data_IF_026770195172
#
_entry.id   IF_026770195172
#
_cell.length_a   1.000
_cell.length_b   1.000
_cell.length_c   1.000
_cell.angle_alpha   90.00
_cell.angle_beta   90.00
_cell.angle_gamma   90.00
#
_symmetry.space_group_name_H-M   'P 1'
#
loop_
_entity.id
_entity.type
_entity.pdbx_description
1 polymer ?
#
# COMPACT_ATOMS: atom_id res chain seq x y z
N UNK A 1 -20.47 -5.39 1.74
CA UNK A 1 -19.38 -4.07 1.61
C UNK A 1 -19.33 -4.49 3.22
N UNK A 2 -17.60 -4.28 2.43
CA UNK A 2 -16.39 -4.86 3.26
C UNK A 2 -15.75 -2.90 4.03
N UNK A 3 -15.44 -3.34 5.84
CA UNK A 3 -14.92 -2.28 5.96
C UNK A 3 -13.66 -2.30 6.92
N UNK A 4 -12.46 -1.85 6.89
CA UNK A 4 -11.97 -1.93 7.54
C UNK A 4 -11.89 -0.14 8.62
N UNK A 5 -11.42 -0.69 9.75
CA UNK A 5 -11.12 0.81 10.63
C UNK A 5 -9.54 0.71 11.18
N UNK A 6 -8.38 2.05 10.84
CA UNK A 6 -7.39 1.77 11.43
C UNK A 6 -7.59 2.78 12.54
N UNK A 7 -7.15 2.72 13.99
CA UNK A 7 -6.88 3.08 14.78
C UNK A 7 -5.65 4.02 15.35
N UNK A 8 -5.73 5.44 15.46
CA UNK A 8 -4.66 6.38 15.87
C UNK A 8 -3.66 6.67 14.61
N UNK A 9 -3.37 7.80 14.90
CA UNK A 9 -2.59 9.06 13.77
C UNK A 9 -1.66 8.07 13.41
N UNK A 10 -0.88 7.67 13.74
CA UNK A 10 0.89 7.02 13.00
C UNK A 10 0.43 5.48 12.68
N UNK A 11 -0.62 5.02 13.12
CA UNK A 11 -1.55 3.64 12.10
C UNK A 11 -2.20 4.02 11.01
N UNK A 12 -2.82 5.09 10.69
CA UNK A 12 -3.58 6.32 9.65
C UNK A 12 -2.40 5.69 8.68
N UNK A 13 -1.24 6.79 9.35
CA UNK A 13 -0.21 7.35 8.70
C UNK A 13 0.33 6.04 7.91
N UNK A 14 1.17 5.13 8.76
CA UNK A 14 1.87 4.15 8.64
C UNK A 14 1.10 3.00 7.54
N UNK A 15 -0.25 2.97 7.67
CA UNK A 15 -1.11 2.37 6.61
C UNK A 15 -1.22 3.03 5.54
N UNK A 16 -1.30 4.88 5.51
CA UNK A 16 -1.33 5.31 4.07
C UNK A 16 0.21 5.48 3.04
N UNK A 17 1.73 5.01 4.06
CA UNK A 17 2.48 5.28 3.14
C UNK A 17 2.95 3.75 2.85
N UNK A 18 2.44 2.58 3.20
CA UNK A 18 2.42 1.13 3.03
C UNK A 18 1.70 1.28 1.55
N UNK A 19 0.22 1.96 1.69
CA UNK A 19 -0.74 1.79 0.36
C UNK A 19 0.57 2.08 -0.60
N UNK A 20 0.99 3.83 -0.80
CA UNK A 20 1.55 4.69 -1.47
C UNK A 20 2.71 3.48 -1.70
N UNK A 21 3.47 2.97 -0.82
CA UNK A 21 4.86 2.38 -1.23
C UNK A 21 4.15 1.11 -2.15
N UNK A 22 3.29 0.63 -2.05
CA UNK A 22 2.84 -0.44 -2.76
C UNK A 22 2.04 -0.49 -4.47
N UNK A 23 1.51 1.32 -3.95
CA UNK A 23 1.27 1.72 -5.46
C UNK A 23 2.55 1.85 -6.18
N UNK A 24 3.10 2.65 -6.03
CA UNK A 24 4.24 3.23 -6.79
C UNK A 24 5.00 1.48 -7.33
N UNK A 25 5.55 0.63 -6.57
CA UNK A 25 6.15 -0.11 -6.59
C UNK A 25 5.17 -1.02 -7.91
N UNK A 26 3.52 -1.04 -7.76
CA UNK A 26 2.60 -1.79 -8.98
C UNK A 26 2.61 -1.25 -10.09
N UNK A 27 2.76 0.10 -9.85
CA UNK A 27 3.13 1.58 -11.26
C UNK A 27 4.60 1.16 -12.15
N UNK A 28 5.55 1.50 -11.19
CA UNK A 28 7.05 0.81 -11.57
C UNK A 28 6.80 -0.50 -12.74
N UNK A 29 6.42 -1.47 -12.15
CA UNK A 29 6.52 -2.52 -12.90
C UNK A 29 5.02 -2.72 -14.13
N UNK A 30 4.36 -1.35 -14.17
CA UNK A 30 3.19 -1.21 -15.81
C UNK A 30 1.99 -2.23 -14.81
N UNK A 31 2.10 -2.92 -13.90
CA UNK A 31 0.90 -3.63 -13.06
C UNK A 31 -0.58 -2.50 -13.05
N UNK A 32 -0.74 -1.87 -12.59
CA UNK A 32 -1.69 -0.52 -12.54
C UNK A 32 -1.40 0.67 -13.56
N UNK A 33 -2.20 0.98 -14.16
CA UNK A 33 -2.29 2.36 -14.72
C UNK A 33 -1.41 3.73 -14.57
N UNK A 34 -1.38 4.88 -14.73
CA UNK A 34 -1.07 5.75 -14.09
C UNK A 34 -2.54 6.44 -13.22
N UNK A 35 -3.74 6.63 -14.24
CA UNK A 35 -5.39 6.57 -13.17
C UNK A 35 -5.38 5.86 -12.23
N UNK A 36 -5.47 4.70 -12.52
CA UNK A 36 -5.04 3.73 -10.95
C UNK A 36 -4.08 4.15 -9.92
N UNK A 37 -2.82 4.33 -10.10
CA UNK A 37 -1.94 4.63 -9.15
C UNK A 37 -2.16 6.28 -8.38
N UNK A 38 -2.85 7.19 -9.26
CA UNK A 38 -3.88 8.50 -9.02
C UNK A 38 -4.53 8.08 -8.02
N UNK A 39 -5.50 7.41 -8.36
CA UNK A 39 -7.00 6.98 -7.53
C UNK A 39 -6.45 6.18 -6.29
N UNK A 40 -5.59 5.97 -6.39
CA UNK A 40 -5.28 4.87 -4.72
C UNK A 40 -4.95 5.76 -3.86
N UNK A 41 -3.82 6.64 -4.10
CA UNK A 41 -3.34 7.42 -2.38
C UNK A 41 -2.27 8.34 -3.44
N UNK A 42 -2.20 8.76 -4.91
CA UNK A 42 -1.82 10.11 -4.87
C UNK A 42 -3.14 11.04 -5.39
N UNK A 43 -3.93 11.67 -5.09
CA UNK A 43 -4.71 12.83 -5.19
C UNK A 43 -5.35 13.41 -4.54
N UNK A 44 -6.36 14.62 -4.78
CA UNK A 44 -6.37 15.50 -4.05
C UNK A 44 -7.37 14.93 -2.62
N UNK A 45 -8.17 14.17 -2.88
CA UNK A 45 -8.41 13.97 -1.92
C UNK A 45 -8.08 13.07 -0.54
N UNK A 46 -6.81 12.49 -0.80
CA UNK A 46 -5.78 12.10 0.10
C UNK A 46 -4.97 13.51 1.25
N UNK A 47 -5.11 14.76 0.24
CA UNK A 47 -4.04 15.87 0.81
C UNK A 47 -5.55 15.90 1.58
N UNK A 48 -5.94 16.47 1.39
CA UNK A 48 -7.70 16.91 2.16
C UNK A 48 -7.95 15.89 3.76
N UNK A 49 -7.60 14.42 3.30
CA UNK A 49 -7.29 13.04 4.08
C UNK A 49 -6.07 13.47 5.94
N UNK A 50 -5.87 13.76 5.07
CA UNK A 50 -4.15 13.91 5.76
C UNK A 50 -4.53 15.53 6.53
N UNK A 51 -4.73 16.23 5.87
CA UNK A 51 -4.81 17.83 6.56
C UNK A 51 -5.79 17.42 7.99
N UNK A 52 -7.15 16.70 7.11
CA UNK A 52 -7.92 16.62 8.64
C UNK A 52 -7.62 15.64 9.85
N UNK A 53 -6.64 14.58 9.61
CA UNK A 53 -5.98 13.93 10.51
C UNK A 53 -5.05 14.99 11.48
N UNK A 54 -4.55 15.89 10.29
CA UNK A 54 -3.07 16.30 11.02
C UNK A 54 -1.86 15.84 10.90
N UNK A 55 -1.69 14.83 9.37
CA UNK A 55 -0.79 13.93 9.59
C UNK A 55 0.64 14.59 9.42
N UNK A 56 1.71 14.06 8.99
CA UNK A 56 2.98 14.48 8.78
C UNK A 56 2.96 15.11 7.22
N UNK A 57 3.61 16.76 7.20
CA UNK A 57 4.23 17.20 6.41
C UNK A 57 5.00 16.01 4.76
N UNK A 58 5.76 15.45 5.74
CA UNK A 58 6.31 14.15 4.64
C UNK A 58 5.49 13.28 3.81
N UNK A 59 4.31 12.87 4.36
CA UNK A 59 3.55 12.54 3.95
C UNK A 59 2.38 13.09 2.89
N UNK A 60 2.58 14.63 3.14
CA UNK A 60 1.80 15.17 2.36
C UNK A 60 2.85 15.71 1.01
N UNK A 61 3.89 15.51 1.21
CA UNK A 61 4.85 16.00 0.12
C UNK A 61 5.00 14.89 -0.79
N UNK A 62 5.21 13.31 -0.36
CA UNK A 62 5.18 12.29 -0.61
C UNK A 62 3.62 12.10 -1.65
N UNK A 63 2.51 12.47 -1.07
CA UNK A 63 1.62 12.58 -2.17
C UNK A 63 1.52 13.67 -2.83
N UNK A 64 1.81 14.81 -2.72
CA UNK A 64 1.97 15.71 -3.34
C UNK A 64 2.69 15.32 -4.96
N UNK A 65 4.39 14.55 -4.71
CA UNK A 65 5.51 13.99 -5.70
C UNK A 65 4.67 13.37 -6.61
N UNK A 66 3.80 12.12 -5.61
CA UNK A 66 3.18 11.11 -6.75
C UNK A 66 1.66 11.84 -7.48
N UNK A 67 1.32 12.94 -7.40
CA UNK A 67 0.39 13.59 -8.38
C UNK A 67 1.01 14.04 -9.48
N UNK A 68 2.67 14.63 -8.99
CA UNK A 68 3.16 15.54 -10.24
C UNK A 68 3.59 14.32 -11.19
N UNK A 69 3.30 13.24 -11.42
CA UNK A 69 3.29 12.42 -12.38
C UNK A 69 2.97 12.29 -13.48
N UNK A 70 1.81 12.70 -13.74
CA UNK A 70 0.52 13.22 -14.84
C UNK A 70 1.00 13.84 -15.17
N UNK A 71 1.90 15.24 -14.89
CA UNK A 71 2.48 16.39 -15.44
C UNK A 71 3.86 15.92 -16.08
N UNK A 72 4.46 14.84 -15.59
CA UNK A 72 5.62 14.15 -16.34
C UNK A 72 5.29 13.31 -17.73
N UNK A 73 3.99 12.61 -17.49
CA UNK A 73 3.50 12.28 -19.14
C UNK A 73 2.70 13.06 -19.79
N UNK A 74 1.91 14.34 -19.28
CA UNK A 74 1.38 15.30 -20.09
C UNK A 74 2.76 16.27 -20.91
N UNK A 75 3.97 16.52 -19.84
CA UNK A 75 5.01 17.23 -20.51
C UNK A 75 5.42 16.60 -22.19
N UNK A 76 5.47 15.50 -22.37
CA UNK A 76 5.85 14.40 -23.22
C UNK A 76 5.22 14.50 -24.72
N UNK A 77 3.72 15.48 -24.61
CA UNK A 77 2.76 15.81 -25.63
C UNK A 77 3.15 17.32 -25.65
N UNK A 78 3.75 17.84 -25.58
CA UNK A 78 4.90 19.64 -25.38
C UNK A 78 5.50 19.43 -25.90
N UNK A 79 6.70 18.25 -25.64
CA UNK A 79 8.26 17.99 -26.17
C UNK A 79 8.81 16.84 -26.58
N UNK A 80 8.98 17.19 -27.85
CA UNK A 80 9.43 15.81 -29.17
C UNK A 80 10.67 15.11 -28.23
N UNK A 81 11.67 15.36 -27.79
CA UNK A 81 12.39 15.14 -27.43
C UNK A 81 12.41 14.57 -25.68
N UNK A 82 11.85 14.84 -25.10
CA UNK A 82 11.82 14.97 -24.05
C UNK A 82 11.85 12.98 -22.98
N UNK A 83 12.46 12.81 -22.77
CA UNK A 83 12.63 11.10 -22.08
C UNK A 83 12.01 11.44 -20.69
N UNK A 84 10.62 11.56 -21.36
CA UNK A 84 9.28 11.16 -20.09
C UNK A 84 9.49 9.54 -19.23
N UNK A 85 10.04 9.20 -20.11
CA UNK A 85 9.87 7.55 -19.43
C UNK A 85 11.25 7.09 -18.40
N UNK A 86 12.43 8.04 -18.72
CA UNK A 86 13.15 7.95 -17.40
C UNK A 86 12.85 8.85 -16.27
N UNK A 87 12.49 10.44 -16.38
CA UNK A 87 12.15 11.14 -15.78
C UNK A 87 11.12 10.91 -14.55
N UNK A 88 10.10 9.69 -15.26
CA UNK A 88 8.72 8.89 -14.74
C UNK A 88 9.63 8.25 -13.43
N UNK A 89 10.67 6.93 -14.59
CA UNK A 89 11.72 6.32 -13.59
C UNK A 89 12.04 6.97 -12.41
N UNK A 90 12.51 7.96 -12.61
CA UNK A 90 13.42 8.05 -11.21
C UNK A 90 12.49 8.90 -10.34
N UNK A 91 11.21 9.63 -10.70
CA UNK A 91 10.23 10.58 -9.94
C UNK A 91 9.52 8.74 -9.13
N UNK A 92 9.81 7.92 -9.77
CA UNK A 92 8.81 6.88 -8.69
C UNK A 92 9.97 6.08 -7.80
N UNK A 93 11.23 6.14 -8.01
CA UNK A 93 12.16 5.73 -7.66
C UNK A 93 12.40 6.51 -6.04
N UNK A 94 12.53 7.91 -5.95
CA UNK A 94 12.33 8.38 -5.20
C UNK A 94 11.05 8.32 -4.68
N UNK A 95 10.03 8.37 -5.07
CA UNK A 95 9.00 8.25 -4.24
C UNK A 95 8.83 7.26 -3.08
N UNK A 96 9.64 5.98 -3.68
CA UNK A 96 9.62 4.65 -2.81
C UNK A 96 10.67 4.89 -2.00
N UNK A 97 11.50 6.10 -2.38
CA UNK A 97 12.88 5.80 -1.42
C UNK A 97 11.98 7.04 -0.41
N UNK A 98 11.74 7.91 -0.43
CA UNK A 98 10.98 8.75 0.65
C UNK A 98 9.56 8.17 1.21
N UNK A 99 9.03 6.88 0.70
CA UNK A 99 7.96 6.58 1.36
C UNK A 99 8.93 5.70 2.39
N UNK A 100 9.88 5.20 2.11
CA UNK A 100 10.73 3.90 3.07
C UNK A 100 11.40 4.67 3.95
N UNK A 101 12.30 5.73 3.84
CA UNK A 101 13.33 6.69 4.83
C UNK A 101 12.26 6.80 5.51
N UNK A 102 10.51 7.14 5.11
CA UNK A 102 9.74 7.53 6.26
C UNK A 102 9.44 6.49 7.58
N UNK A 103 9.06 5.46 6.58
CA UNK A 103 8.76 3.94 7.42
C UNK A 103 9.74 3.67 8.40
N UNK A 104 10.88 4.11 8.01
CA UNK A 104 12.54 3.59 8.75
C UNK A 104 12.34 4.53 10.30
N UNK A 105 11.68 5.35 10.22
CA UNK A 105 11.84 6.31 11.73
C UNK A 105 11.11 5.67 12.99
N UNK A 106 11.79 5.49 13.79
CA UNK A 106 11.12 5.06 15.49
C UNK A 106 10.20 5.17 15.55
N UNK A 107 9.36 6.17 15.01
CA UNK A 107 8.05 6.53 15.35
C UNK A 107 7.01 5.70 14.86
N UNK A 108 7.61 4.96 14.09
CA UNK A 108 6.71 3.98 13.18
C UNK A 108 7.29 2.70 13.76
N UNK A 109 8.20 1.80 14.50
CA UNK A 109 8.91 0.77 15.19
C UNK A 109 7.53 -0.05 15.85
N UNK A 110 6.80 1.15 16.38
CA UNK A 110 5.41 0.58 17.56
C UNK A 110 4.64 -0.01 15.97
N UNK A 111 4.22 0.79 15.27
CA UNK A 111 3.43 0.59 14.26
C UNK A 111 3.47 -0.99 13.48
N UNK A 112 4.98 -0.89 12.86
CA UNK A 112 5.60 -2.71 12.26
C UNK A 112 5.08 -3.52 13.27
N UNK A 113 5.19 -3.35 14.79
CA UNK A 113 4.96 -4.73 16.05
C UNK A 113 3.50 -4.59 16.19
N UNK A 114 2.58 -3.65 15.93
CA UNK A 114 1.34 -3.88 16.71
C UNK A 114 0.08 -3.12 15.77
N UNK A 115 0.53 -2.70 14.34
CA UNK A 115 -0.26 -3.10 13.24
C UNK A 115 -1.59 -4.15 13.10
N UNK A 116 -2.94 -3.71 13.43
CA UNK A 116 -3.68 -4.32 13.19
C UNK A 116 -4.63 -3.70 12.12
N UNK A 117 -4.96 -4.51 11.45
CA UNK A 117 -6.24 -3.75 10.02
C UNK A 117 -7.53 -4.09 10.79
N UNK A 118 -7.54 -4.33 11.96
CA UNK A 118 -9.27 -5.04 12.71
C UNK A 118 -9.38 -4.34 13.80
N UNK A 119 -8.66 -3.44 14.16
CA UNK A 119 -9.12 -3.17 15.70
C UNK A 119 -10.30 -2.55 15.74
N UNK A 120 -11.40 -3.57 16.55
CA UNK A 120 -12.45 -2.55 16.75
C UNK A 120 -12.31 -1.69 17.86
N UNK A 121 -12.56 -0.41 17.50
CA UNK A 121 -12.02 0.74 18.26
C UNK A 121 -12.72 0.64 19.54
N UNK A 122 -11.69 0.74 20.43
CA UNK A 122 -10.85 0.50 22.35
C UNK A 122 -11.04 2.08 22.41
N UNK A 123 -12.16 2.59 22.62
CA UNK A 123 -11.76 3.41 23.50
C UNK A 123 -12.37 5.06 22.93
N UNK A 124 -12.76 5.64 23.52
CA UNK A 124 -13.61 7.56 22.95
C UNK A 124 -12.08 8.97 23.10
N UNK A 125 -11.34 8.29 22.74
CA UNK A 125 -10.05 9.19 22.32
C UNK A 125 -9.03 8.83 21.59
N UNK A 126 -9.22 8.24 20.50
CA UNK A 126 -8.29 7.35 19.58
C UNK A 126 -8.96 8.22 18.18
N UNK A 127 -8.30 8.63 17.23
CA UNK A 127 -8.91 8.87 15.93
C UNK A 127 -8.92 7.89 15.22
N UNK A 128 -10.08 7.61 14.26
CA UNK A 128 -10.18 6.46 13.75
C UNK A 128 -10.23 7.03 11.79
N UNK A 129 -9.68 5.93 11.39
CA UNK A 129 -9.73 5.97 9.75
C UNK A 129 -11.24 4.79 9.38
N UNK A 130 -11.98 5.39 9.14
CA UNK A 130 -12.87 4.03 8.07
C UNK A 130 -12.46 3.86 6.60
N UNK A 131 -12.60 2.92 6.30
CA UNK A 131 -12.58 2.59 4.89
C UNK A 131 -13.54 1.48 4.28
N UNK A 132 -14.36 2.31 3.35
CA UNK A 132 -15.27 0.73 2.71
C UNK A 132 -14.96 0.54 1.37
N UNK A 133 -15.46 -0.58 1.16
CA UNK A 133 -14.44 -0.93 -0.30
C UNK A 133 -16.09 -1.41 -1.26
N UNK A 134 -16.02 -0.64 -2.58
CA UNK A 134 -17.03 -0.44 -3.02
C UNK A 134 -17.88 -2.51 -3.54
N UNK A 135 -16.66 -2.94 -3.70
CA UNK A 135 -16.54 -4.50 -4.03
C UNK A 135 -15.69 -5.49 -3.56
N UNK A 136 -16.00 -6.89 -3.13
CA UNK A 136 -15.19 -7.19 -2.56
C UNK A 136 -13.47 -7.29 -3.52
N UNK A 137 -13.50 -7.28 -4.64
CA UNK A 137 -12.83 -7.22 -5.46
C UNK A 137 -11.36 -5.85 -5.36
N UNK A 138 -12.23 -4.38 -4.68
CA UNK A 138 -11.53 -3.59 -4.19
C UNK A 138 -10.78 -4.15 -3.09
N UNK A 139 -11.45 -4.59 -1.92
CA UNK A 139 -10.84 -5.00 -1.25
C UNK A 139 -9.67 -5.74 -1.27
N UNK A 140 -9.48 -6.73 -2.29
CA UNK A 140 -8.86 -7.83 -2.59
C UNK A 140 -7.42 -7.21 -3.04
N UNK A 141 -7.65 -5.90 -4.15
CA UNK A 141 -6.85 -4.84 -4.88
C UNK A 141 -5.96 -4.10 -3.89
N UNK A 142 -6.50 -3.27 -3.15
CA UNK A 142 -5.90 -2.60 -1.70
C UNK A 142 -4.99 -3.72 -0.66
N UNK A 143 -5.92 -4.52 -0.60
CA UNK A 143 -4.79 -5.72 0.65
C UNK A 143 -3.60 -6.34 -0.30
N UNK A 144 -3.59 -6.77 -1.34
CA UNK A 144 -2.80 -6.62 -2.37
C UNK A 144 -1.53 -5.56 -2.46
N UNK A 145 -1.89 -4.12 -2.66
CA UNK A 145 -1.21 -3.29 -2.81
C UNK A 145 -0.60 -2.95 -1.39
N UNK A 146 -1.19 -3.34 -0.31
CA UNK A 146 -0.58 -3.03 1.26
C UNK A 146 0.11 -4.20 1.04
N UNK A 147 0.06 -5.04 0.91
CA UNK A 147 1.13 -5.99 1.06
C UNK A 147 2.27 -6.28 0.35
N UNK A 148 1.88 -5.88 -0.93
CA UNK A 148 3.84 -5.24 -2.01
C UNK A 148 4.13 -4.62 -1.09
N UNK A 149 4.01 -2.94 -0.74
CA UNK A 149 4.50 -2.11 -0.17
C UNK A 149 4.79 -2.70 1.46
N UNK A 150 4.55 -3.50 2.19
CA UNK A 150 5.28 -4.14 2.91
C UNK A 150 6.48 -5.27 2.91
N UNK A 151 5.96 -6.19 1.88
CA UNK A 151 7.03 -6.63 1.19
C UNK A 151 7.88 -5.88 0.57
N UNK A 152 7.95 -5.17 -0.03
CA UNK A 152 8.95 -4.37 -0.30
C UNK A 152 9.53 -3.16 0.77
N UNK A 153 9.04 -3.00 1.91
CA UNK A 153 9.65 -2.28 2.85
C UNK A 153 10.47 -3.43 3.76
N UNK A 154 10.11 -4.49 4.12
CA UNK A 154 10.56 -5.69 4.49
C UNK A 154 12.08 -6.35 3.71
N UNK A 155 12.13 -5.98 2.46
CA UNK A 155 13.20 -6.27 1.48
C UNK A 155 14.50 -5.25 1.65
N UNK A 156 14.14 -3.79 2.14
CA UNK A 156 14.81 -2.48 2.58
C UNK A 156 15.36 -2.87 3.92
N UNK A 157 14.37 -3.47 4.93
CA UNK A 157 15.12 -3.31 6.11
C UNK A 157 15.69 -4.46 6.36
N UNK A 158 16.02 -5.18 5.33
CA UNK A 158 17.88 -6.21 5.17
C UNK A 158 17.20 -7.04 6.65
N UNK A 159 18.59 -6.92 7.66
CA UNK A 159 18.96 -7.31 8.85
C UNK A 159 18.00 -7.58 9.59
N UNK A 160 17.16 -6.41 9.58
CA UNK A 160 16.06 -5.71 10.55
C UNK A 160 14.70 -6.68 10.46
N UNK A 161 14.51 -7.42 9.40
CA UNK A 161 13.49 -7.79 8.89
C UNK A 161 12.61 -9.10 9.37
N UNK A 162 13.05 -9.57 10.07
CA UNK A 162 13.04 -11.55 10.81
C UNK A 162 11.51 -10.79 12.04
N UNK A 163 11.76 -10.20 12.84
CA UNK A 163 10.98 -9.73 14.08
C UNK A 163 9.64 -9.55 13.41
N UNK A 164 10.08 -8.24 12.45
CA UNK A 164 9.01 -7.33 11.40
C UNK A 164 7.95 -8.23 10.35
N UNK A 165 8.49 -9.45 10.06
CA UNK A 165 8.28 -10.20 9.12
C UNK A 165 7.14 -11.24 10.15
N UNK A 166 7.80 -11.61 11.25
CA UNK A 166 6.79 -12.42 12.51
C UNK A 166 5.71 -11.85 12.60
N UNK A 167 5.85 -10.74 12.48
CA UNK A 167 4.68 -9.80 13.57
C UNK A 167 3.87 -9.28 12.15
N UNK A 168 4.16 -9.23 11.43
CA UNK A 168 3.24 -9.16 9.91
C UNK A 168 2.77 -10.58 9.60
N UNK A 169 2.64 -11.42 9.65
CA UNK A 169 2.44 -12.69 9.80
C UNK A 169 1.49 -13.13 10.55
N UNK A 170 1.86 -12.96 11.92
CA UNK A 170 1.07 -12.85 13.08
C UNK A 170 -0.64 -12.28 13.14
N UNK A 171 -0.25 -10.91 13.06
CA UNK A 171 -0.93 -10.00 12.74
C UNK A 171 -1.74 -9.32 11.80
N UNK A 172 -1.51 -9.06 10.71
CA UNK A 172 -1.67 -9.19 9.27
C UNK A 172 -2.45 -10.29 8.65
N UNK A 173 -1.40 -11.40 8.28
CA UNK A 173 -2.21 -12.31 7.75
C UNK A 173 -2.80 -13.31 8.16
N UNK A 174 -2.97 -13.07 9.76
CA UNK A 174 -4.15 -13.91 10.36
C UNK A 174 -4.89 -13.40 10.60
N UNK A 175 -5.53 -12.08 10.23
CA UNK A 175 -6.51 -10.98 10.84
C UNK A 175 -7.52 -11.06 8.89
N UNK A 176 -6.25 -10.96 7.97
CA UNK A 176 -6.65 -11.19 6.49
C UNK A 176 -7.19 -12.08 6.06
N UNK A 177 -6.87 -13.02 6.87
CA UNK A 177 -7.51 -14.72 6.19
C UNK A 177 -9.02 -14.95 6.94
N UNK A 178 -9.00 -14.07 8.08
CA UNK A 178 -10.19 -14.06 9.05
C UNK A 178 -11.40 -13.50 7.95
N UNK A 179 -11.51 -12.32 7.48
CA UNK A 179 -11.92 -11.49 6.84
C UNK A 179 -12.38 -12.67 5.49
N UNK A 180 -11.33 -13.00 4.83
CA UNK A 180 -11.27 -13.52 3.35
C UNK A 180 -12.27 -15.03 3.65
N UNK A 181 -12.45 -15.13 4.59
CA UNK A 181 -13.13 -16.89 4.75
C UNK A 181 -13.44 -17.35 3.52
N UNK A 182 -11.92 -17.73 2.51
CA UNK A 182 -12.14 -18.06 1.78
C UNK A 182 -13.06 -18.15 0.17
N UNK A 183 -13.35 -16.29 0.52
CA UNK A 183 -14.37 -16.01 -0.73
C UNK A 183 -13.32 -15.16 -1.29
N UNK A 184 -12.31 -15.01 -1.40
CA UNK A 184 -11.41 -14.75 -2.99
C UNK A 184 -10.48 -15.92 -2.46
N UNK A 185 -10.22 -16.81 -4.20
CA UNK A 185 -9.37 -17.22 -4.37
C UNK A 185 -7.93 -16.80 -4.98
N UNK A 186 -7.86 -15.74 -4.97
CA UNK A 186 -6.75 -15.14 -5.78
C UNK A 186 -5.89 -14.92 -4.31
N UNK A 187 -6.93 -13.83 -3.23
CA UNK A 187 -6.53 -13.81 -1.57
C UNK A 187 -5.93 -14.79 -1.00
N UNK A 188 -6.44 -16.27 -1.10
CA UNK A 188 -6.19 -17.10 -0.92
C UNK A 188 -4.82 -17.47 -1.07
N UNK A 189 -4.44 -17.45 -2.57
CA UNK A 189 -3.03 -17.85 -3.06
C UNK A 189 -2.07 -17.23 -2.75
N UNK A 190 -2.32 -15.53 -2.32
CA UNK A 190 -1.30 -15.02 -1.86
C UNK A 190 -0.89 -15.39 -0.37
N UNK A 191 -2.39 -15.63 0.54
CA UNK A 191 -1.66 -15.95 1.49
C UNK A 191 -1.17 -16.93 1.54
N UNK A 192 -1.51 -18.24 0.97
CA UNK A 192 -0.26 -19.48 1.25
C UNK A 192 1.06 -19.06 0.26
N UNK A 193 1.27 -18.23 -0.76
CA UNK A 193 2.73 -18.18 -0.34
C UNK A 193 3.31 -17.58 0.63
N UNK A 194 2.91 -16.77 1.55
CA UNK A 194 3.51 -16.09 2.95
C UNK A 194 3.83 -17.05 3.73
N UNK A 195 2.69 -18.17 3.54
CA UNK A 195 2.37 -19.88 4.57
C UNK A 195 3.75 -20.55 3.79
N UNK A 196 3.96 -20.33 3.10
CA UNK A 196 5.06 -21.80 2.37
C UNK A 196 6.83 -21.31 2.71
N UNK A 197 6.58 -20.55 3.59
CA UNK A 197 8.24 -19.64 4.28
C UNK A 197 8.00 -20.75 5.77
N UNK A 198 7.37 -21.10 6.00
CA UNK A 198 7.05 -22.01 7.12
C UNK A 198 7.58 -23.32 7.47
N UNK A 199 7.59 -23.92 6.46
CA UNK A 199 7.55 -25.81 6.37
C UNK A 199 9.64 -25.94 6.69
N UNK A 200 10.45 -25.08 7.67
CA UNK A 200 11.69 -25.31 8.13
C UNK A 200 12.01 -25.12 9.15
N UNK A 201 11.96 -25.66 9.89
CA UNK A 201 12.66 -25.53 11.91
C UNK A 201 14.19 -24.65 11.68
N UNK A 202 14.52 -24.45 10.37
CA UNK A 202 16.00 -23.45 10.44
C UNK A 202 15.55 -22.07 10.29
N UNK A 203 15.83 -21.39 11.11
CA UNK A 203 16.30 -19.54 10.84
C UNK A 203 16.66 -19.58 9.22
N UNK A 204 15.91 -18.90 8.52
CA UNK A 204 16.61 -19.15 7.17
C UNK A 204 17.28 -18.30 7.34
N UNK A 205 18.77 -17.91 7.21
CA UNK A 205 19.63 -17.17 6.73
C UNK A 205 19.12 -15.75 6.24
N UNK A 206 19.09 -14.60 7.00
CA UNK A 206 18.54 -13.36 6.11
C UNK A 206 18.76 -12.81 4.79
N UNK A 207 19.75 -13.55 4.53
CA UNK A 207 20.09 -14.15 2.84
C UNK A 207 18.84 -14.82 1.88
N UNK A 208 18.47 -16.02 3.01
CA UNK A 208 17.27 -16.80 2.26
C UNK A 208 15.72 -16.24 2.73
N UNK A 209 15.90 -15.57 3.86
CA UNK A 209 14.21 -14.72 3.80
C UNK A 209 14.10 -13.33 2.64
N UNK A 210 15.20 -12.69 2.14
CA UNK A 210 15.53 -11.56 1.13
C UNK A 210 15.57 -12.48 -0.09
N UNK A 211 15.70 -13.02 -0.62
CA UNK A 211 15.85 -13.70 -1.56
C UNK A 211 14.15 -14.20 -1.86
N UNK A 212 13.14 -15.13 -0.52
CA UNK A 212 11.96 -15.29 -0.38
C UNK A 212 10.99 -14.18 -0.67
N UNK A 213 11.63 -13.47 -0.43
CA UNK A 213 10.37 -12.00 -0.09
C UNK A 213 10.74 -11.08 -1.45
N UNK A 214 11.73 -11.17 -2.44
CA UNK A 214 11.69 -10.92 -3.83
C UNK A 214 10.89 -11.86 -4.36
N UNK A 215 10.83 -12.85 -4.06
CA UNK A 215 10.04 -13.92 -4.91
C UNK A 215 8.49 -13.70 -4.42
N UNK A 216 8.28 -13.36 -3.52
CA UNK A 216 7.01 -13.23 -3.35
C UNK A 216 6.57 -11.78 -3.96
N UNK A 217 7.08 -10.89 -4.27
CA UNK A 217 7.22 -9.39 -4.74
C UNK A 217 6.86 -9.73 -6.31
N UNK A 218 7.30 -10.61 -6.64
CA UNK A 218 7.49 -11.33 -8.34
C UNK A 218 5.91 -11.80 -8.11
N UNK A 219 5.38 -12.56 -7.87
CA UNK A 219 4.32 -13.64 -7.36
C UNK A 219 3.11 -13.21 -7.35
N UNK A 220 3.78 -11.79 -6.28
CA UNK A 220 2.31 -10.76 -5.82
C UNK A 220 2.06 -9.38 -7.01
N UNK A 221 2.95 -9.06 -7.90
CA UNK A 221 2.85 -8.08 -9.12
C UNK A 221 1.96 -9.29 -10.31
N UNK A 222 2.24 -10.29 -10.37
CA UNK A 222 1.79 -11.59 -11.23
C UNK A 222 0.11 -11.68 -10.94
N UNK A 223 -0.18 -11.30 -9.85
CA UNK A 223 -1.52 -11.28 -9.60
C UNK A 223 -2.17 -10.42 -9.81
N UNK A 224 -1.54 -8.85 -10.13
CA UNK A 224 -2.41 -7.41 -10.37
C UNK A 224 -2.69 -7.96 -11.90
N UNK A 225 -1.95 -8.35 -12.95
CA UNK A 225 -3.10 -8.82 -13.50
C UNK A 225 -4.43 -8.25 -14.26
N UNK A 226 -4.77 -9.56 -12.93
CA UNK A 226 -6.25 -10.02 -12.83
C UNK A 226 -7.08 -9.00 -12.51
N UNK A 227 -6.54 -8.05 -11.81
CA UNK A 227 -7.56 -6.88 -11.07
C UNK A 227 -7.69 -5.52 -12.19
N UNK A 228 -8.83 -5.35 -12.25
CA UNK A 228 -9.29 -4.22 -13.40
C UNK A 228 -9.59 -2.85 -13.37
N UNK A 229 -10.47 -2.85 -11.95
CA UNK A 229 -10.30 -1.20 -11.47
C UNK A 229 -11.11 -1.79 -9.38
N UNK A 230 -10.62 -1.07 -9.22
CA UNK A 230 -10.61 -1.10 -7.35
C UNK A 230 -11.27 0.35 -7.31
N UNK A 231 -12.38 0.56 -6.05
CA UNK A 231 -13.11 1.74 -5.27
C UNK A 231 -13.38 1.55 -4.27
N UNK A 232 -12.88 2.43 -3.08
CA UNK A 232 -13.09 2.30 -1.95
C UNK A 232 -13.23 4.03 -1.48
N UNK A 233 -13.84 4.01 -0.37
CA UNK A 233 -14.02 5.37 0.14
C UNK A 233 -13.44 5.34 1.73
N UNK A 234 -12.99 6.44 2.04
CA UNK A 234 -12.44 7.16 3.22
C UNK A 234 -13.60 7.57 3.86
N UNK A 235 -13.67 7.37 5.27
CA UNK A 235 -14.71 8.00 6.01
C UNK A 235 -13.67 8.23 7.34
N UNK A 236 -13.72 9.47 7.71
CA UNK A 236 -13.33 10.30 8.87
C UNK A 236 -14.63 10.04 9.66
N UNK A 237 -14.35 10.41 11.03
CA UNK A 237 -15.06 10.62 12.09
C UNK A 237 -16.26 11.71 12.29
N UNK A 238 -15.91 12.86 11.46
CA UNK A 238 -16.35 13.77 11.08
C UNK A 238 -17.42 13.80 10.16
N UNK A 239 -17.43 11.98 9.54
CA UNK A 239 -18.32 12.03 8.24
C UNK A 239 -18.06 11.93 7.24
N UNK A 240 -17.03 12.92 6.96
CA UNK A 240 -16.43 13.33 5.32
C UNK A 240 -16.16 11.76 4.32
N UNK A 241 -16.35 11.85 3.42
CA UNK A 241 -16.08 10.21 2.31
C UNK A 241 -15.40 10.69 1.22
N UNK A 242 -14.24 10.51 1.09
CA UNK A 242 -13.86 10.74 0.11
C UNK A 242 -14.03 9.29 -0.92
N UNK A 243 -13.96 9.96 -2.05
CA UNK A 243 -14.44 8.53 -3.06
C UNK A 243 -13.16 8.74 -3.49
N UNK A 244 -12.76 7.00 -3.93
CA UNK A 244 -11.47 7.00 -4.67
C UNK A 244 -12.13 6.05 -5.99
N UNK A 245 -12.49 6.14 -7.19
CA UNK A 245 -12.75 5.56 -8.23
C UNK A 245 -11.57 5.96 -9.27
N UNK A 246 -11.03 4.64 -10.20
CA UNK A 246 -9.94 4.72 -10.87
C UNK A 246 -10.81 6.11 -12.63
N UNK A 247 -9.92 6.63 -12.41
CA UNK A 247 -9.60 7.53 -13.44
C UNK A 247 -10.27 6.49 -14.56
N UNK A 248 -11.62 6.66 -15.82
CA UNK A 248 -11.35 6.17 -16.51
C UNK A 248 -10.23 6.87 -17.83
N UNK A 249 -9.69 5.61 -18.03
CA UNK A 249 -8.25 6.10 -19.33
C UNK A 249 -9.28 6.29 -20.47
N UNK A 250 -9.62 7.24 -20.91
CA UNK A 250 -10.90 7.33 -22.32
C UNK A 250 -9.29 7.12 -23.08
N UNK A 251 -8.95 5.84 -23.38
CA UNK A 251 -8.31 5.29 -24.80
C UNK A 251 -8.78 5.67 -25.56
N UNK A 252 -8.38 6.92 -26.47
CA UNK A 252 -8.92 7.21 -27.87
C UNK A 252 -8.15 6.94 -28.74
#
# INVERSE_FOLDING_TARGET
MMNLTISGKQNIEFYLLMVGLGAAEAYKYKHISLGVFESLHYDLSMIVLIDEYQLSKDLREIVFQGMGMEDIVDAAEWFEDFDWESHLRDAIDYLELDCISRLMEPSYHTCINDFTLFDVPNTDSVEHLYISFVSHHSFEQIMMIFMLGYTVFLIELGEYCTDAFDTFKRNYLTSLRAINRGESEVLSEVLELFDSCDNGNDFLSNKRQQLWLRKISIDLRGHFFRLKESSMNYRSEKGLVYYRRPKETILN
#
